data_IF_739777079153
#
_entry.id   IF_739777079153
#
_cell.length_a   1.000
_cell.length_b   1.000
_cell.length_c   1.000
_cell.angle_alpha   90.00
_cell.angle_beta   90.00
_cell.angle_gamma   90.00
#
_symmetry.space_group_name_H-M   'P 1'
#
loop_
_entity.id
_entity.type
_entity.pdbx_description
1 polymer ?
#
# COMPACT_ATOMS: atom_id res chain seq x y z
N UNK A 1 -11.63 -14.28 -6.73
CA UNK A 1 -10.47 -13.21 -6.21
C UNK A 1 -11.09 -12.44 -5.08
N UNK A 2 -10.69 -12.64 -4.10
CA UNK A 2 -11.57 -11.45 -2.93
C UNK A 2 -11.43 -9.86 -3.38
N UNK A 3 -12.44 -9.65 -2.76
CA UNK A 3 -12.29 -7.92 -3.04
C UNK A 3 -10.93 -7.43 -1.75
N UNK A 4 -9.64 -7.08 -2.55
CA UNK A 4 -8.50 -6.86 -1.69
C UNK A 4 -8.79 -5.80 -1.08
N UNK A 5 -9.19 -4.91 -1.45
CA UNK A 5 -10.15 -3.50 -1.09
C UNK A 5 -10.33 -3.41 0.07
N UNK A 6 -11.40 -5.01 0.57
CA UNK A 6 -11.53 -4.91 2.12
C UNK A 6 -11.40 -5.85 2.81
N UNK A 7 -9.78 -6.46 2.47
CA UNK A 7 -8.95 -7.05 3.40
C UNK A 7 -8.47 -6.67 4.64
N UNK A 8 -8.91 -7.20 5.75
CA UNK A 8 -8.18 -6.93 7.31
C UNK A 8 -7.10 -7.58 7.62
N UNK A 9 -6.25 -7.87 6.28
CA UNK A 9 -5.25 -8.75 6.95
C UNK A 9 -3.98 -7.73 7.25
N UNK A 10 -3.67 -8.06 8.63
CA UNK A 10 -2.37 -7.29 9.09
C UNK A 10 -1.62 -6.81 8.51
N UNK A 11 -0.49 -5.22 7.71
CA UNK A 11 0.44 -5.32 7.44
C UNK A 11 1.50 -5.08 8.81
N UNK A 12 2.84 -5.58 8.68
CA UNK A 12 3.86 -5.79 9.81
C UNK A 12 4.06 -4.44 10.65
N UNK A 13 3.54 -3.32 9.64
CA UNK A 13 3.74 -2.20 9.92
C UNK A 13 2.56 -1.13 9.81
N UNK A 14 2.36 -0.28 10.62
CA UNK A 14 1.33 1.06 10.10
C UNK A 14 2.21 1.46 10.20
N UNK A 15 1.62 2.27 8.71
CA UNK A 15 1.97 3.53 8.20
C UNK A 15 0.80 5.17 8.43
N UNK A 16 1.69 5.95 8.82
CA UNK A 16 1.33 7.19 9.40
C UNK A 16 1.58 7.85 7.76
N UNK A 17 0.82 8.27 6.70
CA UNK A 17 1.26 9.12 5.78
C UNK A 17 0.24 10.28 5.47
N UNK A 18 1.13 11.44 5.09
CA UNK A 18 0.66 12.58 4.84
C UNK A 18 0.08 12.99 3.99
N UNK A 19 -1.15 13.58 3.23
CA UNK A 19 -1.17 13.78 2.30
C UNK A 19 -2.38 14.56 2.50
N UNK A 20 -2.30 16.08 1.60
CA UNK A 20 -3.14 17.13 1.36
C UNK A 20 -3.20 18.20 2.95
N UNK A 21 -2.30 17.54 3.65
CA UNK A 21 -2.00 17.88 5.53
C UNK A 21 -2.88 17.46 6.42
N UNK A 22 -3.43 16.59 5.50
CA UNK A 22 -4.17 15.30 6.64
C UNK A 22 -3.13 13.63 6.67
N UNK A 23 -3.09 12.93 7.93
CA UNK A 23 -2.50 11.82 8.40
C UNK A 23 -3.34 10.65 8.11
N UNK A 24 -3.54 9.72 7.01
CA UNK A 24 -3.96 8.27 6.96
C UNK A 24 -3.12 7.43 7.55
N UNK A 25 -3.81 6.73 8.38
CA UNK A 25 -3.11 5.67 8.81
C UNK A 25 -3.88 4.46 7.92
N UNK A 26 -2.95 3.72 7.82
CA UNK A 26 -2.52 2.42 6.99
C UNK A 26 -1.95 1.00 7.94
N UNK A 27 -3.12 0.24 8.43
CA UNK A 27 -2.54 -0.60 9.22
C UNK A 27 -2.80 -2.59 8.56
N UNK A 28 -4.11 -2.19 7.98
CA UNK A 28 -4.26 -3.25 6.72
C UNK A 28 -4.08 -3.30 5.24
N UNK A 29 -3.75 -4.81 4.94
CA UNK A 29 -4.27 -5.04 3.29
C UNK A 29 -5.03 -4.15 2.89
N UNK A 30 -6.15 -3.90 3.09
CA UNK A 30 -7.44 -3.43 2.16
C UNK A 30 -7.64 -1.79 2.42
N UNK A 31 -6.73 -0.94 3.40
CA UNK A 31 -6.43 0.30 3.92
C UNK A 31 -5.30 0.70 2.69
N UNK A 32 -4.17 -0.12 2.53
CA UNK A 32 -2.98 0.08 1.95
C UNK A 32 -3.31 0.35 0.25
N UNK A 33 -4.27 -0.72 0.10
CA UNK A 33 -4.42 -1.13 -1.21
C UNK A 33 -5.59 0.15 -1.83
N UNK A 34 -6.61 0.00 -0.97
CA UNK A 34 -7.22 1.51 -1.49
C UNK A 34 -6.70 2.55 -1.64
N UNK A 35 -5.68 3.05 -0.19
CA UNK A 35 -4.91 4.19 -0.57
C UNK A 35 -3.96 4.64 -1.50
N UNK A 36 -3.29 3.18 -1.93
CA UNK A 36 -2.30 3.61 -3.52
C UNK A 36 -3.39 3.58 -4.72
N UNK A 37 -4.48 3.00 -4.67
CA UNK A 37 -5.31 2.75 -6.32
C UNK A 37 -6.18 4.08 -6.16
N UNK A 38 -6.71 4.50 -5.17
CA UNK A 38 -7.49 5.98 -5.12
C UNK A 38 -6.81 7.11 -5.78
N UNK A 39 -5.16 7.21 -5.22
CA UNK A 39 -4.53 7.90 -5.97
C UNK A 39 -4.50 7.90 -7.31
N UNK A 40 -4.49 9.24 -8.16
CA UNK A 40 -4.24 9.16 -9.51
C UNK A 40 -3.08 8.74 -9.96
N UNK A 41 -3.07 8.01 -10.95
CA UNK A 41 -2.33 7.61 -12.43
C UNK A 41 -0.99 8.73 -12.45
N UNK A 42 -0.78 10.22 -12.28
CA UNK A 42 -0.63 11.03 -12.70
C UNK A 42 0.40 11.28 -10.98
N UNK A 43 -0.21 11.33 -10.24
CA UNK A 43 0.43 11.10 -8.97
C UNK A 43 1.67 9.88 -8.98
N UNK A 44 1.54 8.62 -9.49
CA UNK A 44 2.39 7.67 -9.12
C UNK A 44 3.32 7.49 -10.58
N UNK A 45 3.22 8.47 -11.45
CA UNK A 45 3.91 8.54 -12.65
C UNK A 45 5.31 8.35 -12.63
N UNK A 46 6.36 9.22 -11.56
CA UNK A 46 7.22 9.13 -11.12
C UNK A 46 7.89 7.80 -10.49
N UNK A 47 7.02 7.23 -9.93
CA UNK A 47 7.24 5.87 -8.89
C UNK A 47 6.43 4.33 -9.24
N UNK A 48 5.70 4.88 -10.80
CA UNK A 48 5.07 3.22 -11.32
C UNK A 48 5.69 1.79 -10.66
N UNK A 49 6.94 2.05 -11.39
CA UNK A 49 7.25 0.64 -11.13
C UNK A 49 6.85 0.14 -9.69
N UNK A 50 7.24 1.03 -8.59
CA UNK A 50 7.23 0.92 -7.29
C UNK A 50 5.69 0.53 -6.73
N UNK A 51 4.70 1.44 -7.49
CA UNK A 51 3.50 1.41 -7.46
C UNK A 51 2.90 -0.41 -7.96
N UNK A 52 3.13 -0.53 -8.89
CA UNK A 52 2.58 -1.80 -9.64
C UNK A 52 3.33 -3.04 -8.82
N UNK A 53 4.40 -2.86 -8.52
CA UNK A 53 5.05 -3.83 -7.27
C UNK A 53 4.27 -4.18 -6.27
N UNK A 54 4.01 -3.05 -5.32
CA UNK A 54 3.28 -2.57 -4.42
C UNK A 54 1.77 -3.02 -4.45
N UNK A 55 0.86 -2.56 -5.56
CA UNK A 55 -0.41 -3.41 -5.67
C UNK A 55 0.29 -5.13 -5.55
N UNK A 56 0.81 -5.52 -6.48
CA UNK A 56 1.17 -6.85 -6.63
C UNK A 56 1.29 -7.93 -5.30
N UNK A 57 2.24 -7.09 -4.62
CA UNK A 57 2.78 -7.64 -3.16
C UNK A 57 1.10 -7.67 -2.44
N UNK A 58 0.50 -6.75 -2.32
CA UNK A 58 -0.75 -6.00 -1.67
C UNK A 58 -2.12 -7.29 -1.68
N UNK A 59 -2.28 -7.64 -3.28
CA UNK A 59 -3.21 -8.90 -3.52
C UNK A 59 -2.32 -10.20 -3.67
N UNK A 60 -1.43 -10.50 -3.40
CA UNK A 60 -0.67 -11.53 -2.88
C UNK A 60 -1.23 -11.79 -1.60
N UNK A 61 -0.83 -11.10 -0.75
CA UNK A 61 -0.87 -10.88 0.66
C UNK A 61 -2.55 -10.85 1.24
N UNK A 62 -3.02 -10.65 0.46
CA UNK A 62 -5.12 -10.95 0.78
C UNK A 62 -5.29 -12.11 0.77
N UNK A 63 -4.68 -12.89 -0.31
CA UNK A 63 -4.43 -14.33 -0.26
C UNK A 63 -3.73 -15.24 0.74
N UNK A 64 -2.44 -14.40 0.84
CA UNK A 64 -1.93 -15.59 1.83
C UNK A 64 -1.20 -14.48 2.98
N UNK A 65 -1.96 -14.41 4.31
CA UNK A 65 -0.96 -13.82 5.06
C UNK A 65 0.26 -13.68 5.42
N UNK A 66 1.09 -14.82 4.82
CA UNK A 66 2.19 -15.17 5.17
C UNK A 66 3.45 -13.97 4.12
N UNK A 67 2.97 -13.77 3.04
CA UNK A 67 3.32 -12.74 2.17
C UNK A 67 2.88 -11.12 3.04
N UNK A 68 2.51 -10.93 4.01
CA UNK A 68 2.31 -9.25 4.42
C UNK A 68 3.51 -8.68 5.09
N UNK A 69 4.93 -9.26 5.07
CA UNK A 69 6.45 -8.92 5.24
C UNK A 69 6.75 -8.19 3.77
N UNK A 70 6.58 -9.01 2.53
CA UNK A 70 6.55 -8.34 1.37
C UNK A 70 5.71 -7.03 1.51
N UNK A 71 4.24 -7.62 1.46
CA UNK A 71 3.58 -6.50 1.12
C UNK A 71 4.52 -4.96 2.35
N UNK A 72 4.19 -5.05 3.31
CA UNK A 72 5.20 -3.98 4.15
C UNK A 72 5.97 -3.67 4.02
N UNK A 73 6.88 -4.30 3.00
CA UNK A 73 8.20 -3.40 2.34
C UNK A 73 7.90 -2.83 1.11
N UNK A 74 7.63 -3.50 0.13
CA UNK A 74 6.92 -2.85 -0.61
C UNK A 74 6.00 -1.34 -0.68
N UNK A 75 5.76 -1.31 0.10
CA UNK A 75 4.73 -0.12 0.39
C UNK A 75 5.30 1.03 1.14
N UNK A 76 6.59 0.11 2.12
CA UNK A 76 7.67 1.61 2.50
C UNK A 76 8.59 1.94 1.60
N UNK A 77 9.05 1.63 0.66
CA UNK A 77 10.13 1.76 -0.22
C UNK A 77 9.25 2.84 -1.51
N UNK A 78 7.90 2.66 -1.83
CA UNK A 78 7.41 3.23 -2.26
C UNK A 78 6.82 4.57 -1.53
N UNK A 79 6.56 4.31 -0.23
CA UNK A 79 6.28 6.01 0.56
C UNK A 79 7.20 6.57 0.73
N UNK A 80 8.69 6.04 0.92
CA UNK A 80 9.62 6.47 1.16
C UNK A 80 9.89 7.51 0.20
N UNK A 81 10.24 6.96 -0.84
CA UNK A 81 10.76 7.58 -2.36
C UNK A 81 9.43 8.46 -2.86
N UNK A 82 8.29 8.09 -2.84
CA UNK A 82 7.46 9.27 -2.67
C UNK A 82 7.01 10.30 -2.11
N UNK A 83 8.35 10.76 -0.56
CA UNK A 83 7.90 11.49 0.33
C UNK A 83 6.81 11.73 1.66
N UNK A 84 6.33 10.03 1.45
CA UNK A 84 4.64 9.99 2.39
C UNK A 84 5.07 9.75 3.74
N UNK A 85 6.57 9.65 3.96
CA UNK A 85 6.88 8.88 5.66
C UNK A 85 8.00 9.86 5.96
#
# INVERSE_FOLDING_TARGET
>A
MGDVSKSDTPLKATFKVRLNGETVTLATVGQAYRFISNLSAVEWMEFRSLHDEALVALERAAGNAMLTVQATNALRMLFVRAKLL
#
